data_IF_048709275725
#
_entry.id   IF_048709275725
#
_cell.length_a   1.000
_cell.length_b   1.000
_cell.length_c   1.000
_cell.angle_alpha   90.00
_cell.angle_beta   90.00
_cell.angle_gamma   90.00
#
_symmetry.space_group_name_H-M   'P 1'
#
loop_
_entity.id
_entity.type
_entity.pdbx_description
1 polymer ?
#
# COMPACT_ATOMS: atom_id res chain seq x y z
N UNK A 1 2.17 -9.59 -24.22
CA UNK A 1 3.24 -9.11 -23.43
C UNK A 1 2.72 -7.89 -22.74
N UNK A 2 2.07 -7.46 -21.64
CA UNK A 2 2.02 -6.21 -21.06
C UNK A 2 2.85 -5.56 -20.90
N UNK A 3 2.27 -4.10 -21.50
CA UNK A 3 3.56 -3.22 -21.92
C UNK A 3 3.82 -2.35 -20.44
N UNK A 4 4.30 -2.30 -19.50
CA UNK A 4 5.26 -2.02 -18.16
C UNK A 4 5.09 -0.44 -18.67
N UNK A 5 5.17 0.41 -17.60
CA UNK A 5 5.24 2.05 -17.91
C UNK A 5 6.74 2.18 -18.09
N UNK A 6 7.09 2.89 -18.56
CA UNK A 6 8.43 3.51 -19.24
C UNK A 6 9.44 3.78 -18.05
N UNK A 7 10.56 3.87 -17.77
CA UNK A 7 11.02 4.42 -16.41
C UNK A 7 11.52 5.84 -16.19
N UNK A 8 10.69 7.12 -17.13
CA UNK A 8 10.52 8.03 -17.22
C UNK A 8 8.63 8.12 -16.46
N UNK A 9 8.23 7.46 -17.01
CA UNK A 9 6.87 7.36 -16.09
C UNK A 9 6.53 6.12 -15.00
N UNK A 10 7.44 5.44 -14.95
CA UNK A 10 7.76 5.15 -13.14
C UNK A 10 8.41 6.40 -12.36
N UNK A 11 9.46 7.29 -12.97
CA UNK A 11 9.74 8.36 -11.76
C UNK A 11 9.04 8.89 -11.66
N UNK A 12 7.53 9.94 -12.59
CA UNK A 12 6.96 10.37 -12.63
C UNK A 12 5.63 10.22 -11.42
N UNK A 13 5.41 8.91 -11.94
CA UNK A 13 4.68 8.83 -10.65
C UNK A 13 4.91 8.64 -9.27
N UNK A 14 5.69 7.92 -9.18
CA UNK A 14 6.61 7.95 -7.80
C UNK A 14 6.97 9.01 -7.29
N UNK A 15 7.38 10.53 -7.71
CA UNK A 15 7.25 11.74 -7.31
C UNK A 15 5.94 11.99 -7.44
N UNK A 16 5.24 11.90 -7.90
CA UNK A 16 3.81 12.01 -7.94
C UNK A 16 3.49 11.77 -6.64
N UNK A 17 3.39 10.08 -6.31
CA UNK A 17 3.17 9.29 -4.93
C UNK A 17 4.21 9.91 -3.84
N UNK A 18 4.89 10.86 -3.97
CA UNK A 18 5.93 10.91 -3.02
C UNK A 18 5.36 12.96 -2.42
N UNK A 19 4.79 13.34 -3.44
CA UNK A 19 4.63 14.58 -2.88
C UNK A 19 2.68 14.52 -2.02
N UNK A 20 2.21 13.54 -2.53
CA UNK A 20 0.56 13.21 -2.32
C UNK A 20 -0.01 12.44 -1.39
N UNK A 21 1.16 11.70 -0.52
CA UNK A 21 1.22 10.35 0.59
C UNK A 21 1.03 11.22 1.97
N UNK A 22 0.37 10.92 2.44
CA UNK A 22 0.45 11.06 4.51
C UNK A 22 0.53 10.05 4.93
N UNK A 23 1.00 10.54 6.15
CA UNK A 23 1.27 8.54 7.05
C UNK A 23 0.60 9.58 8.42
N UNK A 24 -0.23 8.84 8.87
CA UNK A 24 -0.50 9.51 10.59
C UNK A 24 -1.01 8.68 11.47
N UNK A 25 0.31 8.99 12.34
CA UNK A 25 -0.31 8.12 13.28
C UNK A 25 -0.79 8.57 14.50
N UNK A 26 -1.42 8.09 14.95
CA UNK A 26 -2.86 8.81 15.86
C UNK A 26 -3.29 6.88 16.88
N UNK A 27 -4.33 7.70 18.05
CA UNK A 27 -4.97 6.45 18.85
C UNK A 27 -6.08 5.85 18.19
N UNK A 28 -6.25 4.78 18.01
CA UNK A 28 -7.68 4.27 17.21
C UNK A 28 -8.53 5.41 17.87
N UNK A 29 -8.82 5.26 18.93
CA UNK A 29 -9.92 6.25 19.62
C UNK A 29 -9.96 7.81 18.99
N UNK A 30 -9.18 8.27 17.74
CA UNK A 30 -9.41 9.13 17.16
C UNK A 30 -9.49 8.65 15.27
N UNK A 31 -9.97 7.52 15.32
CA UNK A 31 -10.37 6.34 14.18
C UNK A 31 -11.92 6.16 14.36
N UNK A 32 -12.51 6.73 13.37
CA UNK A 32 -13.92 6.20 13.03
C UNK A 32 -13.94 5.51 11.96
N UNK A 33 -14.47 4.56 11.88
CA UNK A 33 -15.20 3.78 10.29
C UNK A 33 -16.81 4.24 10.35
N UNK A 34 -17.01 4.23 9.47
CA UNK A 34 -18.34 4.48 8.90
C UNK A 34 -18.75 3.48 7.42
N UNK A 35 -19.75 2.83 7.65
CA UNK A 35 -20.34 2.29 5.85
C UNK A 35 -20.72 3.08 5.10
N UNK A 36 -20.62 3.18 4.20
CA UNK A 36 -21.40 4.10 2.61
C UNK A 36 -21.74 3.14 1.90
N UNK A 37 -22.80 3.68 0.93
CA UNK A 37 -23.45 2.59 0.18
C UNK A 37 -22.56 1.58 -0.23
N UNK A 38 -21.47 2.11 -1.31
CA UNK A 38 -20.93 1.11 -2.18
C UNK A 38 -19.20 1.04 -1.68
N UNK A 39 -18.76 1.65 -0.92
CA UNK A 39 -17.51 1.56 0.26
C UNK A 39 -17.55 1.90 1.98
N UNK A 40 -15.97 1.84 2.22
CA UNK A 40 -15.98 2.37 3.26
C UNK A 40 -14.84 3.52 3.76
N UNK A 41 -15.47 4.12 4.40
CA UNK A 41 -14.77 5.40 5.00
C UNK A 41 -13.94 5.19 6.88
N UNK A 42 -12.77 5.71 6.65
CA UNK A 42 -12.45 6.07 8.02
C UNK A 42 -12.38 7.68 7.95
N UNK A 43 -12.47 8.37 9.56
CA UNK A 43 -12.48 9.89 9.51
C UNK A 43 -11.29 9.99 10.63
N UNK A 44 -10.09 10.35 10.44
CA UNK A 44 -8.98 10.95 11.94
C UNK A 44 -9.33 12.20 12.20
N UNK A 45 -10.18 11.72 13.46
CA UNK A 45 -9.94 12.93 14.13
C UNK A 45 -8.63 13.79 14.71
N UNK A 46 -8.40 14.59 14.26
CA UNK A 46 -7.54 15.35 14.82
C UNK A 46 -7.42 17.05 15.49
N UNK A 47 -7.75 16.84 16.43
CA UNK A 47 -7.61 17.71 17.32
C UNK A 47 -6.83 18.75 17.42
N UNK A 48 -5.47 18.76 17.27
CA UNK A 48 -4.93 20.19 17.17
C UNK A 48 -4.92 20.90 16.12
N UNK A 49 -5.21 20.28 14.58
CA UNK A 49 -5.47 20.88 13.26
C UNK A 49 -6.91 21.07 13.03
N UNK A 50 -7.79 20.89 13.91
CA UNK A 50 -9.37 21.33 13.85
C UNK A 50 -10.01 20.76 12.90
N UNK A 51 -9.56 19.93 11.90
CA UNK A 51 -9.76 19.30 10.69
C UNK A 51 -9.82 17.62 10.41
N UNK A 52 -10.82 17.09 10.29
CA UNK A 52 -11.35 15.51 10.27
C UNK A 52 -10.32 15.73 8.87
N UNK A 53 -9.60 14.26 9.09
CA UNK A 53 -9.51 13.77 6.77
C UNK A 53 -10.20 12.79 6.97
N UNK A 54 -11.25 12.42 5.80
CA UNK A 54 -11.49 11.43 5.47
C UNK A 54 -11.39 10.64 4.57
N UNK A 55 -10.90 9.30 5.03
CA UNK A 55 -10.36 8.39 3.59
C UNK A 55 -11.35 7.47 3.66
N UNK A 56 -10.86 7.13 1.69
CA UNK A 56 -11.80 5.52 1.28
C UNK A 56 -10.96 4.61 2.47
N UNK A 57 -11.33 3.18 2.42
CA UNK A 57 -10.56 2.28 3.33
C UNK A 57 -10.43 1.10 2.02
N UNK A 58 -9.04 0.62 1.54
CA UNK A 58 -8.88 -0.12 0.47
C UNK A 58 -8.75 -1.84 1.47
N UNK A 59 -8.83 -2.99 0.60
CA UNK A 59 -8.77 -4.13 0.69
C UNK A 59 -7.40 -4.54 1.74
N UNK A 60 -6.27 -3.50 1.87
CA UNK A 60 -5.09 -3.63 2.26
C UNK A 60 -5.36 -3.43 3.80
N UNK A 61 -6.08 -2.40 4.25
CA UNK A 61 -5.86 -1.56 5.28
C UNK A 61 -7.64 -2.21 5.99
N UNK A 62 -8.49 -3.11 5.32
CA UNK A 62 -9.34 -3.49 5.64
C UNK A 62 -8.95 -5.04 6.60
N UNK A 63 -8.10 -5.43 5.78
CA UNK A 63 -7.13 -6.75 6.37
C UNK A 63 -7.01 -6.42 7.78
N UNK A 64 -6.14 -5.50 7.24
CA UNK A 64 -5.04 -4.94 8.38
C UNK A 64 -5.82 -4.58 9.97
N UNK A 65 -7.02 -4.10 9.41
CA UNK A 65 -7.93 -3.78 11.00
C UNK A 65 -8.48 -4.39 11.33
N UNK A 66 -8.77 -5.87 10.31
CA UNK A 66 -9.73 -7.11 10.95
C UNK A 66 -8.22 -7.82 11.77
N UNK A 67 -6.95 -8.30 11.38
CA UNK A 67 -5.91 -8.66 11.93
C UNK A 67 -5.63 -8.15 13.56
N UNK A 68 -5.53 -6.28 13.50
CA UNK A 68 -5.35 -5.57 14.39
C UNK A 68 -6.48 -5.80 15.71
N UNK A 69 -7.46 -5.85 14.99
CA UNK A 69 -8.41 -6.54 16.21
C UNK A 69 -8.90 -7.93 16.47
N UNK A 70 -7.84 -8.95 15.85
CA UNK A 70 -8.10 -10.12 16.33
C UNK A 70 -9.75 -10.56 15.06
N UNK A 71 -10.43 -10.20 14.43
CA UNK A 71 -11.51 -10.53 13.99
C UNK A 71 -11.14 -11.81 12.96
N UNK A 72 -11.68 -12.48 12.69
CA UNK A 72 -11.23 -13.99 11.68
C UNK A 72 -11.81 -12.98 10.32
N UNK A 73 -10.98 -13.34 9.71
CA UNK A 73 -10.79 -12.55 8.21
C UNK A 73 -12.03 -13.16 7.60
N UNK A 74 -12.60 -14.47 7.41
CA UNK A 74 -13.65 -15.09 7.11
C UNK A 74 -14.89 -13.92 7.84
N UNK A 75 -14.93 -13.68 8.88
CA UNK A 75 -16.18 -13.21 9.93
C UNK A 75 -16.31 -11.40 9.37
N UNK A 76 -14.80 -11.23 9.13
CA UNK A 76 -15.24 -9.63 8.95
C UNK A 76 -15.30 -9.51 7.86
N UNK A 77 -15.20 -10.29 6.08
CA UNK A 77 -15.58 -10.29 4.58
C UNK A 77 -16.95 -10.70 5.01
N UNK A 78 -17.47 -11.40 5.95
CA UNK A 78 -18.93 -11.52 5.64
C UNK A 78 -19.61 -10.47 6.36
N UNK A 79 -19.61 -9.81 7.62
CA UNK A 79 -19.99 -8.73 7.79
C UNK A 79 -19.68 -7.51 6.84
N UNK A 80 -18.90 -7.51 6.38
CA UNK A 80 -18.47 -6.48 5.23
C UNK A 80 -19.33 -6.76 4.05
N UNK A 81 -19.83 -7.00 3.42
CA UNK A 81 -20.69 -8.07 2.26
C UNK A 81 -22.06 -8.01 2.78
N UNK A 82 -22.31 -8.50 3.96
CA UNK A 82 -23.45 -8.70 4.19
C UNK A 82 -24.19 -7.52 5.51
N UNK A 83 -23.20 -7.36 6.38
CA UNK A 83 -24.16 -6.31 7.31
C UNK A 83 -22.58 -5.04 7.51
N UNK A 84 -22.48 -4.14 6.59
CA UNK A 84 -21.94 -2.92 6.71
C UNK A 84 -21.85 -2.06 7.72
N UNK A 85 -22.69 -1.96 8.40
CA UNK A 85 -22.88 -1.21 9.65
C UNK A 85 -22.87 -2.14 11.18
N UNK A 86 -22.93 -3.03 10.88
CA UNK A 86 -22.15 -4.04 11.92
C UNK A 86 -20.70 -4.51 12.00
N UNK A 87 -20.55 -4.46 10.72
CA UNK A 87 -18.65 -4.23 10.84
C UNK A 87 -18.71 -2.96 11.19
N UNK A 88 -18.85 -1.71 10.53
CA UNK A 88 -18.44 -0.27 11.26
C UNK A 88 -18.63 -0.26 12.97
N UNK A 89 -19.39 -0.82 12.86
CA UNK A 89 -20.38 -0.22 14.79
C UNK A 89 -19.14 -1.53 15.94
N UNK A 90 -18.88 -2.85 15.19
CA UNK A 90 -17.48 -3.53 15.87
C UNK A 90 -16.09 -2.94 15.74
N UNK A 91 -16.39 -2.57 14.59
CA UNK A 91 -14.68 -1.75 14.49
C UNK A 91 -14.89 -0.69 15.56
N UNK A 92 -15.59 0.32 15.55
CA UNK A 92 -15.20 1.12 16.85
C UNK A 92 -15.49 0.61 17.72
N UNK A 93 -16.37 0.05 18.21
CA UNK A 93 -15.97 -0.19 19.86
C UNK A 93 -15.11 -0.87 20.32
N UNK A 94 -14.18 -1.99 19.42
CA UNK A 94 -13.24 -2.17 19.49
C UNK A 94 -11.68 -1.24 19.47
N UNK A 95 -12.12 0.31 18.59
CA UNK A 95 -11.33 0.42 18.86
C UNK A 95 -11.05 1.46 20.05
N UNK A 96 -12.23 1.99 20.63
CA UNK A 96 -12.22 2.46 22.08
C UNK A 96 -12.06 1.59 23.10
N UNK A 97 -12.53 0.47 23.21
CA UNK A 97 -12.11 -0.53 24.12
C UNK A 97 -10.68 -1.04 24.58
N UNK A 98 -10.14 -1.30 23.28
CA UNK A 98 -8.83 -1.67 23.03
C UNK A 98 -7.92 -0.50 22.93
N UNK A 99 -7.58 0.68 22.83
CA UNK A 99 -7.09 1.38 22.04
C UNK A 99 -6.04 1.52 22.17
N UNK A 100 -4.79 1.36 20.91
CA UNK A 100 -3.59 1.59 20.47
C UNK A 100 -2.98 2.42 19.69
N UNK A 101 -1.90 3.12 20.01
CA UNK A 101 -1.01 3.99 18.35
C UNK A 101 -1.04 3.03 17.48
N UNK A 102 -1.55 3.68 16.06
CA UNK A 102 -1.64 3.11 14.42
C UNK A 102 -1.01 4.07 13.68
N UNK A 103 -0.70 3.30 12.67
CA UNK A 103 0.29 4.46 11.64
C UNK A 103 -0.78 4.27 10.39
N UNK A 104 -1.68 5.18 9.89
CA UNK A 104 -2.38 4.89 9.08
C UNK A 104 -1.74 5.75 7.62
N UNK A 105 -1.31 5.10 6.85
CA UNK A 105 -0.79 5.56 5.47
C UNK A 105 -1.90 5.58 4.09
N UNK A 106 -1.57 7.07 3.70
CA UNK A 106 -2.44 7.55 2.49
C UNK A 106 -1.76 7.96 1.24
N UNK A 107 -2.56 7.69 0.30
CA UNK A 107 -2.39 7.95 -1.15
C UNK A 107 -3.58 8.24 -1.64
N UNK A 108 -3.67 9.50 -2.33
CA UNK A 108 -4.62 10.01 -3.39
C UNK A 108 -6.46 10.14 -2.34
N UNK A 109 -6.47 10.28 -1.07
CA UNK A 109 -7.78 10.54 -0.29
C UNK A 109 -7.84 8.75 0.31
N UNK A 110 -7.11 7.84 0.11
CA UNK A 110 -7.52 6.21 0.11
C UNK A 110 -6.58 6.35 1.77
N UNK A 111 -7.03 5.56 2.85
CA UNK A 111 -6.23 4.84 3.43
C UNK A 111 -5.27 3.39 2.93
N UNK A 112 -4.20 3.65 2.24
CA UNK A 112 -3.97 2.45 1.83
C UNK A 112 -3.30 1.41 3.15
N UNK A 113 -3.15 1.44 3.69
CA UNK A 113 -2.50 0.48 5.13
C UNK A 113 -2.92 0.91 6.77
N UNK A 114 -3.24 0.31 7.41
CA UNK A 114 -3.28 0.33 8.99
C UNK A 114 -2.09 -0.29 9.69
N UNK A 115 -1.24 -0.18 10.05
CA UNK A 115 0.09 -0.75 10.79
C UNK A 115 0.20 -0.39 12.14
N UNK A 116 0.89 -0.83 12.66
CA UNK A 116 1.35 -0.44 14.14
C UNK A 116 2.63 0.29 14.01
N UNK A 117 2.60 1.30 15.23
CA UNK A 117 3.52 2.48 15.47
C UNK A 117 4.84 2.11 15.26
N UNK A 118 5.30 0.75 15.64
CA UNK A 118 6.93 0.59 15.45
C UNK A 118 7.23 0.31 13.54
N UNK A 119 5.98 0.21 12.33
CA UNK A 119 6.31 0.18 11.22
C UNK A 119 7.20 0.84 10.88
N UNK A 120 8.47 0.31 10.55
CA UNK A 120 10.01 1.49 9.45
C UNK A 120 9.02 1.52 8.28
N UNK A 121 8.72 2.72 7.93
CA UNK A 121 8.52 2.93 6.34
C UNK A 121 9.76 2.71 5.34
N UNK A 122 9.19 2.04 4.51
CA UNK A 122 9.98 2.13 3.07
C UNK A 122 9.12 2.50 1.60
N UNK A 123 9.94 3.45 1.20
CA UNK A 123 8.49 3.83 0.13
C UNK A 123 8.99 3.68 -1.15
N UNK A 124 8.28 3.16 -2.20
CA UNK A 124 8.81 2.99 -3.10
C UNK A 124 9.88 3.78 -4.56
N UNK A 125 9.28 5.01 -3.83
CA UNK A 125 10.18 6.40 -3.97
C UNK A 125 12.21 5.95 -3.76
N UNK A 126 12.06 5.20 -2.08
CA UNK A 126 13.51 5.05 -1.67
C UNK A 126 14.31 4.16 -2.39
N UNK A 127 13.74 3.52 -2.31
CA UNK A 127 13.88 2.22 -3.29
C UNK A 127 14.24 1.96 -4.84
N UNK A 128 13.64 2.88 -5.44
CA UNK A 128 13.86 3.22 -7.21
C UNK A 128 15.17 4.46 -6.76
N UNK A 129 15.27 5.21 -6.11
CA UNK A 129 16.54 5.65 -5.63
C UNK A 129 17.94 5.09 -5.50
N UNK A 130 18.13 4.26 -4.61
CA UNK A 130 18.46 3.50 -4.29
C UNK A 130 19.19 2.34 -5.39
N UNK A 131 18.18 1.70 -5.88
CA UNK A 131 18.32 1.01 -7.01
C UNK A 131 18.82 0.67 -8.32
N UNK A 132 18.09 2.18 -9.13
CA UNK A 132 18.11 2.66 -9.92
C UNK A 132 19.84 2.62 -10.88
N UNK A 133 20.69 3.71 -9.60
CA UNK A 133 21.84 3.97 -9.98
C UNK A 133 22.82 2.79 -9.98
N UNK A 134 22.53 1.87 -9.17
CA UNK A 134 23.05 0.52 -9.40
C UNK A 134 22.86 -0.37 -10.40
N UNK A 135 21.74 -0.15 -11.05
CA UNK A 135 21.40 -0.95 -12.33
C UNK A 135 21.84 -0.27 -13.50
N UNK A 136 22.28 1.58 -13.42
CA UNK A 136 22.59 1.81 -14.74
C UNK A 136 24.49 1.54 -14.65
N UNK A 137 24.85 1.07 -13.47
CA UNK A 137 25.99 0.44 -13.54
C UNK A 137 26.86 -0.60 -14.06
N UNK A 138 25.62 -1.44 -14.10
CA UNK A 138 25.47 -2.86 -14.59
C UNK A 138 25.85 -2.59 -16.41
N UNK A 139 26.85 -2.86 -16.93
CA UNK A 139 27.13 -3.30 -18.32
C UNK A 139 26.21 -4.09 -18.95
N UNK A 140 25.86 -3.26 -20.06
CA UNK A 140 24.43 -4.36 -21.00
C UNK A 140 23.38 -4.29 -19.82
N UNK A 141 23.41 -3.77 -18.80
CA UNK A 141 21.90 -4.17 -18.15
C UNK A 141 20.75 -2.98 -18.76
N UNK A 142 19.37 -3.47 -18.95
CA UNK A 142 18.58 -2.29 -19.23
C UNK A 142 17.35 -2.89 -19.09
N UNK A 143 16.39 -1.97 -18.25
CA UNK A 143 15.05 -1.85 -17.73
C UNK A 143 14.32 -2.18 -19.02
N UNK A 144 13.91 -3.29 -18.58
CA UNK A 144 12.61 -4.13 -19.47
C UNK A 144 11.14 -3.66 -19.39
N UNK A 145 10.72 -3.92 -18.11
CA UNK A 145 9.44 -2.92 -17.66
C UNK A 145 9.63 -2.67 -16.61
N UNK A 146 8.82 -1.83 -16.06
CA UNK A 146 8.25 -1.36 -14.50
C UNK A 146 7.07 -0.89 -14.46
N UNK A 147 6.10 -1.55 -12.88
CA UNK A 147 5.22 -1.38 -13.28
C UNK A 147 5.10 -0.49 -10.95
N UNK A 148 4.17 0.12 -11.19
CA UNK A 148 3.76 0.41 -9.70
C UNK A 148 1.83 0.18 -9.36
N UNK A 149 1.90 -0.89 -8.73
CA UNK A 149 0.45 -1.27 -7.39
C UNK A 149 0.30 -0.44 -6.95
N UNK A 150 -1.39 -0.56 -6.07
CA UNK A 150 -1.32 -0.60 -5.23
C UNK A 150 -0.54 -1.72 -3.82
N UNK A 151 -0.61 -2.29 -4.31
CA UNK A 151 0.22 -3.07 -3.86
C UNK A 151 1.79 -3.40 -3.47
N UNK A 152 2.13 -2.93 -4.73
CA UNK A 152 3.77 -3.81 -5.19
C UNK A 152 4.40 -2.76 -6.31
N UNK A 153 5.46 -2.53 -6.24
CA UNK A 153 6.32 -2.06 -7.14
C UNK A 153 7.29 -3.32 -8.07
N UNK A 154 7.10 -3.39 -9.29
CA UNK A 154 7.62 -4.67 -10.52
C UNK A 154 9.09 -3.53 -11.11
N UNK A 155 10.25 -4.18 -10.84
CA UNK A 155 11.52 -3.85 -12.06
C UNK A 155 11.76 -4.60 -12.50
N UNK A 156 11.93 -5.02 -14.22
CA UNK A 156 12.39 -6.12 -14.53
C UNK A 156 13.77 -5.72 -15.52
N UNK A 157 14.59 -6.02 -15.06
CA UNK A 157 15.53 -5.25 -15.19
C UNK A 157 16.47 -7.20 -16.46
N UNK A 158 16.77 -6.99 -17.54
CA UNK A 158 17.59 -7.51 -18.75
C UNK A 158 18.88 -7.18 -18.45
N UNK A 159 19.67 -8.55 -18.33
CA UNK A 159 20.96 -8.44 -18.72
C UNK A 159 21.17 -9.57 -20.40
N UNK A 160 21.50 -8.99 -20.92
CA UNK A 160 21.82 -10.21 -22.69
C UNK A 160 23.29 -10.96 -21.79
N UNK A 161 24.09 -10.32 -21.12
CA UNK A 161 25.68 -11.03 -20.75
C UNK A 161 25.14 -12.41 -20.22
N UNK A 162 23.98 -12.34 -19.58
CA UNK A 162 24.01 -13.43 -18.72
C UNK A 162 22.63 -14.48 -19.83
N UNK A 163 23.41 -14.51 -20.62
CA UNK A 163 22.11 -15.90 -21.04
C UNK A 163 23.58 -17.39 -21.00
N UNK A 164 22.38 -18.74 -20.24
CA UNK A 164 22.95 -19.71 -20.34
C UNK A 164 21.94 -20.44 -21.13
N UNK A 165 22.90 -21.72 -21.60
CA UNK A 165 22.21 -22.83 -22.68
C UNK A 165 21.82 -24.05 -21.80
N UNK A 166 20.02 -24.18 -21.29
CA UNK A 166 20.06 -25.00 -20.72
C UNK A 166 20.19 -26.22 -21.28
N UNK A 167 19.68 -26.13 -23.06
CA UNK A 167 19.81 -27.37 -23.93
C UNK A 167 19.69 -26.80 -25.33
N UNK A 168 20.37 -27.59 -26.03
CA UNK A 168 21.33 -26.95 -27.20
C UNK A 168 19.53 -26.36 -27.89
N UNK A 169 20.15 -25.06 -28.53
CA UNK A 169 19.17 -24.21 -29.36
C UNK A 169 18.06 -23.27 -27.98
N UNK A 170 17.97 -23.84 -26.18
CA UNK A 170 17.23 -23.17 -25.02
C UNK A 170 18.05 -22.41 -24.53
N UNK A 171 18.27 -21.12 -24.79
CA UNK A 171 18.80 -20.12 -24.29
C UNK A 171 18.29 -19.12 -23.41
N UNK A 172 18.29 -19.45 -22.47
CA UNK A 172 18.12 -18.98 -20.88
C UNK A 172 18.38 -17.31 -20.40
N UNK A 173 17.84 -15.81 -21.03
CA UNK A 173 18.51 -14.67 -20.50
C UNK A 173 18.11 -14.12 -18.80
N UNK A 174 18.39 -13.94 -18.18
CA UNK A 174 17.99 -13.22 -16.92
C UNK A 174 18.56 -11.72 -16.87
#
# INVERSE_FOLDING_TARGET
MKHGRTLTELAIELDRQRKVKKDYLLDTRNVKMDAMENFFQITLINDEQRANTILRVNDIAHRQIGSTLGIPAKYYDKMRAENPDLLSTNVNSWFNETPSVRMVRTLDGTARAFLSERYRRIDNYEIAEAVLPIIAQIPDARVASCEVTEQRMYLKVVNPRLETEVSPGDVVQS
#
